data_IF_418528345051
#
_entry.id   IF_418528345051
#
_cell.length_a   1.000
_cell.length_b   1.000
_cell.length_c   1.000
_cell.angle_alpha   90.00
_cell.angle_beta   90.00
_cell.angle_gamma   90.00
#
_symmetry.space_group_name_H-M   'P 1'
#
loop_
_entity.id
_entity.type
_entity.pdbx_description
1 polymer ?
#
# COMPACT_ATOMS: atom_id res chain seq x y z
N UNK A 1 -3.50 9.41 -20.54
CA UNK A 1 -1.91 9.03 -20.88
C UNK A 1 -0.97 8.38 -20.05
N UNK A 2 -0.78 7.40 -20.89
CA UNK A 2 -0.23 6.07 -20.25
C UNK A 2 0.95 6.37 -19.19
N UNK A 3 1.22 7.25 -18.32
CA UNK A 3 2.58 7.18 -17.86
C UNK A 3 3.99 6.42 -17.76
N UNK A 4 4.80 6.91 -18.19
CA UNK A 4 5.90 6.15 -18.25
C UNK A 4 6.64 5.72 -17.36
N UNK A 5 6.42 4.52 -17.21
CA UNK A 5 6.93 3.45 -16.23
C UNK A 5 8.70 3.71 -15.66
N UNK A 6 9.52 5.01 -16.39
CA UNK A 6 10.59 4.79 -15.61
C UNK A 6 10.42 5.76 -14.53
N UNK A 7 11.49 5.59 -13.98
CA UNK A 7 11.87 6.32 -11.87
C UNK A 7 11.99 7.59 -12.87
N UNK A 8 11.32 8.39 -11.92
CA UNK A 8 10.95 9.89 -12.10
C UNK A 8 10.75 10.38 -10.65
N UNK A 9 11.40 12.13 -10.48
CA UNK A 9 11.61 12.43 -9.37
C UNK A 9 10.50 12.49 -9.15
N UNK A 10 9.71 12.27 -7.62
CA UNK A 10 8.63 12.71 -7.39
C UNK A 10 8.08 13.57 -5.84
N UNK A 11 7.17 13.99 -5.75
CA UNK A 11 7.09 14.99 -4.53
C UNK A 11 6.23 13.99 -3.40
N UNK A 12 6.52 13.44 -2.21
CA UNK A 12 5.48 12.53 -1.27
C UNK A 12 4.46 13.76 -0.74
N UNK A 13 4.77 14.79 -0.79
CA UNK A 13 3.87 15.63 0.56
C UNK A 13 3.04 15.99 -0.64
N UNK A 14 2.84 15.96 -1.86
CA UNK A 14 1.85 16.59 -2.90
C UNK A 14 1.09 15.34 -3.56
N UNK A 15 1.68 13.62 -3.40
CA UNK A 15 1.45 12.34 -3.95
C UNK A 15 0.34 11.76 -2.91
N UNK A 16 1.63 11.92 -1.63
CA UNK A 16 0.32 11.33 -0.55
C UNK A 16 -1.00 11.70 0.19
N UNK A 17 -1.10 13.12 -0.29
CA UNK A 17 -2.40 13.54 0.39
C UNK A 17 -4.12 12.85 -0.71
N UNK A 18 -3.15 12.64 -1.81
CA UNK A 18 -3.77 12.50 -3.27
C UNK A 18 -4.37 10.70 -2.60
N UNK A 19 -3.60 10.07 -2.36
CA UNK A 19 -3.26 8.24 -2.53
C UNK A 19 -4.17 8.14 -1.09
N UNK A 20 -3.99 8.71 0.37
CA UNK A 20 -4.36 8.82 1.58
C UNK A 20 -5.98 9.10 1.26
N UNK A 21 -6.67 9.88 0.67
CA UNK A 21 -7.61 10.45 0.19
C UNK A 21 -8.46 9.67 -0.30
N UNK A 22 -8.20 8.33 -1.13
CA UNK A 22 -8.49 7.02 -1.61
C UNK A 22 -8.42 5.89 -0.54
N UNK A 23 -7.30 5.97 0.33
CA UNK A 23 -7.30 4.89 0.83
C UNK A 23 -8.40 5.26 2.05
N UNK A 24 -8.57 6.40 2.26
CA UNK A 24 -9.82 6.60 3.42
C UNK A 24 -11.23 6.66 2.55
N UNK A 25 -11.73 6.66 1.10
CA UNK A 25 -12.61 6.05 0.78
C UNK A 25 -13.01 4.70 1.14
N UNK A 26 -11.86 4.08 0.67
CA UNK A 26 -12.14 2.30 0.29
C UNK A 26 -12.15 2.17 2.07
N UNK A 27 -11.17 2.28 2.49
CA UNK A 27 -11.34 1.90 4.60
C UNK A 27 -12.83 2.10 5.22
N UNK A 28 -13.05 3.43 4.54
CA UNK A 28 -14.41 3.22 5.00
C UNK A 28 -15.96 3.46 4.01
N UNK A 29 -15.81 2.26 2.90
CA UNK A 29 -16.31 1.54 1.84
C UNK A 29 -18.28 1.64 2.41
N UNK A 30 -18.83 1.87 3.13
CA UNK A 30 -20.38 2.50 3.69
C UNK A 30 -20.65 3.72 3.89
N UNK A 31 -19.76 4.96 4.16
CA UNK A 31 -19.82 5.52 4.49
C UNK A 31 -19.48 7.29 3.54
N UNK A 32 -18.10 6.88 2.42
CA UNK A 32 -18.70 8.07 1.95
C UNK A 32 -17.88 7.31 0.22
N UNK A 33 -18.90 6.68 -0.39
CA UNK A 33 -18.70 6.65 -1.93
C UNK A 33 -17.73 5.52 -2.66
N UNK A 34 -18.15 5.10 -3.51
CA UNK A 34 -17.59 4.14 -4.27
C UNK A 34 -16.16 4.90 -4.94
N UNK A 35 -14.94 4.65 -5.11
CA UNK A 35 -14.32 5.29 -6.08
C UNK A 35 -14.01 4.86 -7.16
N UNK A 36 -14.10 6.15 -8.22
CA UNK A 36 -14.53 5.19 -9.42
C UNK A 36 -13.00 4.46 -10.20
N UNK A 37 -13.40 3.50 -10.95
CA UNK A 37 -12.23 3.01 -11.55
C UNK A 37 -10.89 3.30 -12.05
N UNK A 38 -11.35 4.69 -12.75
CA UNK A 38 -10.06 5.68 -13.34
C UNK A 38 -9.35 5.63 -12.21
N UNK A 39 -9.96 6.81 -11.22
CA UNK A 39 -9.11 7.26 -9.77
C UNK A 39 -8.39 6.14 -9.10
N UNK A 40 -9.14 4.94 -8.96
CA UNK A 40 -8.55 3.42 -8.45
C UNK A 40 -7.52 2.80 -9.12
N UNK A 41 -7.32 3.02 -10.57
CA UNK A 41 -6.07 2.48 -11.34
C UNK A 41 -5.47 3.40 -11.39
N UNK A 42 -5.70 4.62 -11.21
CA UNK A 42 -4.34 6.06 -10.87
C UNK A 42 -3.84 5.84 -9.66
N UNK A 43 -4.70 5.46 -8.55
CA UNK A 43 -3.95 5.02 -7.53
C UNK A 43 -2.02 3.96 -7.71
N UNK A 44 -2.75 2.99 -8.30
CA UNK A 44 -1.62 1.72 -8.21
C UNK A 44 -0.43 3.08 -8.96
N UNK A 45 -0.42 3.43 -10.26
CA UNK A 45 0.56 4.33 -10.59
C UNK A 45 1.40 5.31 -9.72
N UNK A 46 0.30 6.08 -8.23
CA UNK A 46 0.65 6.72 -7.86
C UNK A 46 1.69 5.90 -6.80
N UNK A 47 1.48 5.22 -6.26
CA UNK A 47 2.02 4.15 -5.17
C UNK A 47 3.54 3.93 -6.15
N UNK A 48 3.04 3.11 -7.62
CA UNK A 48 4.68 2.34 -7.89
C UNK A 48 5.51 3.49 -7.94
N UNK A 49 4.86 5.03 -8.55
CA UNK A 49 5.66 5.92 -8.76
C UNK A 49 6.39 6.45 -7.26
N UNK A 50 6.10 6.50 -6.08
CA UNK A 50 6.32 6.78 -4.62
C UNK A 50 7.38 5.53 -4.32
N UNK A 51 7.01 4.59 -5.16
CA UNK A 51 8.30 3.40 -4.40
C UNK A 51 9.65 3.45 -5.26
N UNK A 52 9.01 3.28 -6.50
CA UNK A 52 10.29 3.80 -7.66
C UNK A 52 10.81 5.09 -7.65
N UNK A 53 10.38 5.89 -6.58
CA UNK A 53 11.14 7.62 -7.12
C UNK A 53 12.92 7.48 -6.91
N UNK A 54 13.42 8.85 -7.70
CA UNK A 54 14.38 8.66 -7.25
C UNK A 54 15.19 10.06 -6.76
N UNK A 55 16.34 10.36 -5.87
CA UNK A 55 17.16 9.45 -5.57
C UNK A 55 16.78 8.44 -4.72
N UNK A 56 15.99 8.63 -4.22
CA UNK A 56 15.53 7.34 -2.81
C UNK A 56 14.20 7.16 -2.92
N UNK A 57 13.71 5.75 -2.78
CA UNK A 57 12.55 5.33 -2.72
C UNK A 57 11.55 5.89 -1.07
N UNK A 58 10.09 6.30 -1.37
CA UNK A 58 9.12 6.42 -0.26
C UNK A 58 9.05 5.42 0.08
N UNK A 59 9.00 4.15 0.00
CA UNK A 59 8.29 3.25 0.44
C UNK A 59 8.34 3.09 1.45
N UNK A 60 8.93 2.90 2.43
CA UNK A 60 9.35 2.89 4.04
C UNK A 60 8.47 4.31 4.72
N UNK A 61 8.27 5.29 3.98
CA UNK A 61 7.41 6.19 4.33
C UNK A 61 6.59 6.60 4.16
N UNK A 62 5.88 5.89 2.74
CA UNK A 62 4.59 5.82 2.73
C UNK A 62 3.90 4.02 3.52
N UNK A 63 4.77 3.73 4.02
CA UNK A 63 4.27 2.64 4.67
C UNK A 63 3.95 3.19 6.26
N UNK A 64 5.01 3.93 6.70
CA UNK A 64 4.37 4.50 8.36
C UNK A 64 3.38 5.20 8.46
N UNK A 65 3.45 6.57 7.10
CA UNK A 65 2.23 7.33 6.35
C UNK A 65 0.80 6.40 6.66
N UNK A 66 0.90 5.15 6.21
CA UNK A 66 -0.03 4.79 5.97
C UNK A 66 -0.97 3.72 7.10
N UNK A 67 0.35 3.40 7.98
CA UNK A 67 0.08 2.37 9.55
C UNK A 67 -0.61 3.35 10.55
N UNK A 68 -0.10 4.92 10.41
CA UNK A 68 -0.18 5.95 11.38
C UNK A 68 -1.83 6.00 11.25
N UNK A 69 -2.25 6.36 9.65
CA UNK A 69 -3.60 6.84 9.07
C UNK A 69 -4.70 5.75 9.75
N UNK A 70 -4.21 4.16 9.55
CA UNK A 70 -4.92 2.99 10.00
C UNK A 70 -5.19 3.22 11.66
N UNK A 71 -4.20 2.97 12.64
CA UNK A 71 -4.14 2.94 13.83
C UNK A 71 -4.87 4.33 14.33
N UNK A 72 -4.68 5.39 13.84
CA UNK A 72 -5.45 6.49 13.94
C UNK A 72 -7.24 6.40 13.57
N UNK A 73 -7.39 5.94 12.60
CA UNK A 73 -8.54 5.44 11.90
C UNK A 73 -9.32 4.24 12.85
N UNK A 74 -8.68 2.81 13.71
CA UNK A 74 -8.85 1.88 14.70
C UNK A 74 -8.83 2.57 15.76
N UNK A 75 -8.47 3.56 16.53
CA UNK A 75 -8.49 4.53 17.54
C UNK A 75 -10.21 5.20 17.29
N UNK A 76 -10.19 5.79 16.46
CA UNK A 76 -11.56 6.54 16.20
C UNK A 76 -12.81 5.57 16.29
N UNK A 77 -12.37 4.15 15.41
CA UNK A 77 -13.90 3.35 15.33
C UNK A 77 -14.13 2.81 16.87
N UNK A 78 -12.89 2.56 17.71
CA UNK A 78 -12.75 2.15 18.62
C UNK A 78 -14.28 3.38 19.43
N UNK A 79 -13.81 4.41 19.82
CA UNK A 79 -14.42 5.45 20.49
C UNK A 79 -15.78 5.44 20.00
N UNK A 80 -15.77 5.85 19.00
CA UNK A 80 -17.75 5.30 18.36
C UNK A 80 -18.12 3.96 19.00
N UNK A 81 -17.45 3.05 18.74
CA UNK A 81 -18.19 1.62 19.41
C UNK A 81 -18.29 2.02 20.80
N UNK A 82 -17.48 2.37 21.85
CA UNK A 82 -17.45 2.86 22.92
C UNK A 82 -18.75 3.52 24.04
N UNK A 83 -19.21 4.25 22.85
CA UNK A 83 -19.93 5.45 23.21
C UNK A 83 -21.10 4.79 22.82
N UNK A 84 -21.91 3.93 21.85
CA UNK A 84 -23.02 3.32 21.54
C UNK A 84 -23.66 2.87 21.98
N UNK A 85 -23.55 2.31 23.44
CA UNK A 85 -24.51 1.90 24.72
C UNK A 85 -25.86 2.13 24.72
N UNK A 86 -26.73 1.32 24.41
CA UNK A 86 -26.39 -0.83 24.34
C UNK A 86 -26.50 -1.19 23.30
N UNK A 87 -25.88 -0.64 22.17
CA UNK A 87 -25.83 -0.81 20.45
C UNK A 87 -24.44 -1.55 19.98
N UNK A 88 -23.42 -1.78 21.11
CA UNK A 88 -22.26 -1.81 21.09
C UNK A 88 -21.86 -3.08 20.21
N UNK A 89 -22.36 -3.88 20.03
CA UNK A 89 -22.37 -5.30 19.46
C UNK A 89 -22.63 -4.77 18.09
N UNK A 90 -23.71 -4.16 17.70
CA UNK A 90 -24.29 -4.17 17.00
C UNK A 90 -23.03 -3.51 15.73
N UNK A 91 -23.06 -2.22 16.21
CA UNK A 91 -21.84 -0.87 15.46
C UNK A 91 -20.77 -2.00 15.71
N UNK A 92 -19.93 -2.45 16.22
CA UNK A 92 -18.77 -3.26 16.00
C UNK A 92 -18.75 -4.25 14.68
N UNK A 93 -19.58 -4.98 14.66
CA UNK A 93 -20.04 -6.00 13.66
C UNK A 93 -20.22 -5.21 12.07
N UNK A 94 -20.96 -4.07 12.72
CA UNK A 94 -20.93 -3.13 11.21
C UNK A 94 -19.61 -2.96 10.94
N UNK A 95 -18.46 -1.98 11.90
CA UNK A 95 -17.25 -1.26 11.54
C UNK A 95 -16.39 -2.21 10.94
N UNK A 96 -16.65 -3.95 11.95
CA UNK A 96 -15.47 -4.81 11.42
C UNK A 96 -16.08 -5.40 10.03
N UNK A 97 -17.12 -5.51 9.41
CA UNK A 97 -17.37 -5.71 8.33
C UNK A 97 -16.72 -4.78 7.50
N UNK A 98 -16.95 -3.46 7.34
CA UNK A 98 -16.33 -2.57 6.75
C UNK A 98 -15.18 -2.41 6.81
N UNK A 99 -14.07 -2.34 7.58
CA UNK A 99 -13.01 -2.22 7.80
C UNK A 99 -12.25 -3.56 7.43
N UNK A 100 -12.59 -4.79 7.21
CA UNK A 100 -12.41 -6.34 6.48
C UNK A 100 -12.23 -5.91 5.31
N UNK A 101 -13.35 -5.62 4.21
CA UNK A 101 -13.81 -5.58 2.76
C UNK A 101 -12.50 -4.31 2.78
N UNK A 102 -12.33 -3.33 3.38
CA UNK A 102 -11.77 -1.88 2.97
C UNK A 102 -10.19 -2.60 3.37
N UNK A 103 -9.90 -3.41 4.02
CA UNK A 103 -8.38 -3.98 4.49
C UNK A 103 -8.15 -4.72 3.28
N UNK A 104 -8.80 -5.69 2.84
CA UNK A 104 -8.27 -6.73 1.75
C UNK A 104 -8.15 -5.77 0.26
N UNK A 105 -8.86 -4.67 -0.35
CA UNK A 105 -8.83 -3.76 -1.13
C UNK A 105 -7.86 -2.87 -1.30
N UNK A 106 -7.60 -2.52 0.20
CA UNK A 106 -6.06 -1.90 0.40
C UNK A 106 -4.83 -2.92 0.00
N UNK A 107 -5.08 -4.12 0.86
CA UNK A 107 -3.93 -5.12 0.67
C UNK A 107 -3.55 -5.11 -0.93
N UNK A 108 -4.68 -4.61 -2.09
CA UNK A 108 -4.13 -5.04 -3.42
C UNK A 108 -3.95 -3.98 -3.82
N UNK A 109 -4.48 -2.80 -3.26
CA UNK A 109 -4.14 -1.43 -4.00
C UNK A 109 -2.53 -1.62 -3.62
N UNK A 110 -1.85 -2.04 -2.14
CA UNK A 110 -0.56 -2.08 -1.99
C UNK A 110 0.10 -3.05 -2.21
N UNK A 111 -0.09 -3.78 -3.12
CA UNK A 111 0.66 -4.83 -3.63
C UNK A 111 1.90 -4.77 -4.36
N UNK A 112 2.60 -3.78 -4.59
CA UNK A 112 3.44 -3.41 -5.22
C UNK A 112 4.79 -3.25 -3.75
N UNK A 113 4.37 -2.31 -3.02
CA UNK A 113 4.98 -2.20 -1.38
C UNK A 113 5.20 -3.28 -0.89
N UNK A 114 4.11 -3.96 -0.86
CA UNK A 114 4.02 -5.24 0.17
C UNK A 114 5.14 -6.41 -0.56
N UNK A 115 5.36 -6.67 -1.71
CA UNK A 115 6.14 -6.88 -2.19
C UNK A 115 7.30 -6.53 -1.82
N UNK A 116 7.90 -5.13 -2.26
CA UNK A 116 8.91 -4.62 -1.95
C UNK A 116 9.47 -4.95 -0.78
N UNK A 117 8.65 -4.68 0.48
CA UNK A 117 8.67 -5.24 1.93
C UNK A 117 9.15 -6.31 2.20
N UNK A 118 8.66 -7.27 1.89
CA UNK A 118 8.41 -8.48 1.90
C UNK A 118 9.87 -9.01 1.44
N UNK A 119 10.16 -8.69 0.15
CA UNK A 119 11.76 -8.75 -0.30
C UNK A 119 13.10 -8.18 0.25
N UNK A 120 12.46 -7.05 1.28
CA UNK A 120 13.75 -6.20 1.97
C UNK A 120 13.58 -7.20 3.30
N UNK A 121 12.36 -7.65 3.53
CA UNK A 121 12.75 -9.02 5.02
C UNK A 121 13.51 -9.91 4.80
N UNK A 122 13.50 -10.42 3.72
CA UNK A 122 14.09 -11.87 3.09
C UNK A 122 15.72 -11.71 2.89
N UNK A 123 15.95 -10.49 2.55
CA UNK A 123 17.42 -10.11 2.37
C UNK A 123 18.33 -9.77 3.37
N UNK A 124 17.32 -9.04 4.55
CA UNK A 124 17.70 -8.97 6.04
C UNK A 124 18.29 -10.30 6.75
N UNK A 125 17.70 -11.43 6.01
CA UNK A 125 17.58 -12.47 6.83
C UNK A 125 18.52 -13.47 6.00
N UNK A 126 19.07 -12.63 4.88
CA UNK A 126 20.42 -13.64 3.76
C UNK A 126 20.85 -12.74 3.36
N UNK A 127 21.89 -12.47 4.08
CA UNK A 127 23.17 -11.26 3.68
C UNK A 127 23.68 -11.55 1.61
N UNK A 128 23.76 -12.87 1.81
CA UNK A 128 23.76 -13.24 0.12
C UNK A 128 23.34 -12.53 -1.13
N UNK A 129 21.78 -12.26 -0.57
CA UNK A 129 20.89 -11.35 -1.64
C UNK A 129 20.88 -10.36 -1.39
N UNK A 130 21.82 -9.73 -0.85
CA UNK A 130 21.64 -8.28 -0.94
C UNK A 130 22.00 -7.57 -1.89
N UNK A 131 22.95 -8.30 -2.50
CA UNK A 131 23.59 -7.77 -4.01
C UNK A 131 22.74 -8.24 -5.00
N UNK A 132 22.76 -8.96 -5.27
CA UNK A 132 21.67 -9.19 -6.80
C UNK A 132 20.31 -8.21 -6.55
N UNK A 133 19.85 -7.57 -5.62
CA UNK A 133 18.91 -6.79 -5.67
C UNK A 133 19.09 -5.28 -5.81
N UNK A 134 20.12 -4.92 -5.34
CA UNK A 134 20.71 -3.56 -5.61
C UNK A 134 20.99 -3.34 -7.62
N UNK A 135 21.06 -4.57 -7.75
CA UNK A 135 21.39 -4.38 -9.64
C UNK A 135 19.84 -4.94 -9.94
N UNK A 136 18.58 -5.09 -9.65
CA UNK A 136 17.50 -5.25 -10.03
C UNK A 136 17.18 -6.41 -10.79
N UNK A 137 18.48 -7.80 -10.47
CA UNK A 137 17.91 -9.16 -10.81
C UNK A 137 17.06 -9.23 -9.97
N UNK A 138 15.91 -10.36 -10.90
CA UNK A 138 15.12 -11.02 -10.18
C UNK A 138 15.06 -12.14 -9.58
N UNK A 139 15.57 -12.28 -8.52
CA UNK A 139 15.56 -13.51 -8.16
C UNK A 139 14.81 -14.89 -8.27
N UNK A 140 13.49 -14.79 -8.62
CA UNK A 140 12.49 -15.63 -9.25
C UNK A 140 12.50 -15.95 -10.10
N UNK A 141 13.52 -15.26 -11.14
CA UNK A 141 13.61 -15.37 -12.66
C UNK A 141 14.26 -17.08 -13.01
N UNK A 142 14.26 -18.15 -12.76
CA UNK A 142 14.90 -19.35 -12.74
C UNK A 142 14.93 -19.30 -14.83
N UNK A 143 15.03 -18.02 -15.63
CA UNK A 143 15.48 -18.28 -17.01
C UNK A 143 16.37 -19.24 -16.93
N UNK A 144 16.50 -20.42 -18.16
CA UNK A 144 17.68 -20.93 -18.23
C UNK A 144 19.32 -20.29 -18.54
N UNK A 145 20.04 -20.48 -17.70
CA UNK A 145 21.19 -19.40 -18.48
C UNK A 145 21.68 -20.59 -19.75
N UNK A 146 21.18 -20.00 -20.95
CA UNK A 146 21.70 -20.37 -22.45
C UNK A 146 22.87 -20.01 -22.17
N UNK A 147 24.04 -21.10 -21.67
CA UNK A 147 25.10 -21.30 -22.14
C UNK A 147 24.92 -21.08 -23.77
N UNK A 148 25.52 -20.67 -24.81
CA UNK A 148 25.96 -20.29 -25.83
C UNK A 148 27.00 -21.08 -26.39
N UNK A 149 27.03 -22.18 -27.13
CA UNK A 149 28.30 -22.88 -27.94
C UNK A 149 28.13 -22.41 -29.37
#
# INVERSE_FOLDING_TARGET
MISSIKPKQVNFNELWPIVLSTVRSVINMSRYGCTDKSTWQTRFFDIYDLCAATPDSYAEQLYEETKRFLEDHCRSMKKDISESEPNTLSIYVKYWTEYKLGAEHLNSLYAYLNNLLVKKSQVVTDPGNSMLLEYGIDLNDQSPVEIGE
#
